data_IF_090827618700
#
_entry.id   IF_090827618700
#
_cell.length_a   1.000
_cell.length_b   1.000
_cell.length_c   1.000
_cell.angle_alpha   90.00
_cell.angle_beta   90.00
_cell.angle_gamma   90.00
#
_symmetry.space_group_name_H-M   'P 1'
#
loop_
_entity.id
_entity.type
_entity.pdbx_description
1 polymer ?
#
# COMPACT_ATOMS: atom_id res chain seq x y z
N UNK A 1 -0.39 -18.80 5.87
CA UNK A 1 -0.71 -17.20 5.58
C UNK A 1 -1.67 -17.19 6.76
N UNK A 2 -1.09 -15.08 7.25
CA UNK A 2 -2.18 -14.43 7.99
C UNK A 2 -2.73 -13.42 7.65
N UNK A 3 -3.75 -13.09 8.37
CA UNK A 3 -4.64 -12.15 7.66
C UNK A 3 -4.30 -11.07 7.54
N UNK A 4 -4.38 -9.95 6.32
CA UNK A 4 -3.97 -8.85 5.76
C UNK A 4 -4.73 -7.63 6.56
N UNK A 5 -5.30 -6.97 7.42
CA UNK A 5 -5.76 -6.42 8.62
C UNK A 5 -4.85 -4.75 7.91
N UNK A 6 -6.37 -3.81 7.42
CA UNK A 6 -5.93 -2.13 6.98
C UNK A 6 -6.73 -1.70 8.41
N UNK A 7 -5.60 -0.91 8.91
CA UNK A 7 -6.29 0.01 10.01
C UNK A 7 -7.46 1.30 9.30
N UNK A 8 -8.36 1.63 9.69
CA UNK A 8 -9.05 2.70 9.69
C UNK A 8 -8.48 3.95 8.78
N UNK A 9 -7.40 4.32 9.15
CA UNK A 9 -6.53 5.11 8.73
C UNK A 9 -5.80 5.41 7.57
N UNK A 10 -5.71 3.89 7.62
CA UNK A 10 -5.00 3.45 6.43
C UNK A 10 -5.92 3.25 5.07
N UNK A 11 -7.29 2.82 5.20
CA UNK A 11 -8.43 3.08 4.47
C UNK A 11 -8.87 4.45 4.24
N UNK A 12 -8.58 5.25 4.91
CA UNK A 12 -8.75 6.55 4.84
C UNK A 12 -7.85 7.28 3.97
N UNK A 13 -6.75 7.23 4.21
CA UNK A 13 -5.41 7.58 3.39
C UNK A 13 -5.32 6.83 2.22
N UNK A 14 -5.96 5.54 1.65
CA UNK A 14 -6.29 4.87 0.76
C UNK A 14 -7.52 5.98 -0.27
N UNK A 15 -8.59 5.94 0.13
CA UNK A 15 -9.57 7.28 -0.35
C UNK A 15 -9.33 8.15 -0.72
N UNK A 16 -8.28 8.35 -0.25
CA UNK A 16 -7.38 10.31 0.11
C UNK A 16 -6.92 10.26 -1.34
N UNK A 17 -5.93 9.27 -1.66
CA UNK A 17 -5.01 9.15 -2.51
C UNK A 17 -5.67 9.02 -4.18
N UNK A 18 -6.80 7.92 -3.82
CA UNK A 18 -7.69 7.41 -5.14
C UNK A 18 -8.45 8.76 -5.59
N UNK A 19 -9.20 9.46 -4.76
CA UNK A 19 -10.02 10.78 -4.74
C UNK A 19 -9.13 11.78 -5.47
N UNK A 20 -7.56 11.73 -5.01
CA UNK A 20 -7.35 12.96 -5.63
C UNK A 20 -6.27 13.20 -7.19
N UNK A 21 -6.10 11.50 -7.18
CA UNK A 21 -5.78 11.07 -8.45
C UNK A 21 -6.84 11.28 -9.50
N UNK A 22 -7.98 10.79 -9.03
CA UNK A 22 -9.39 10.34 -9.46
C UNK A 22 -9.84 12.03 -10.64
N UNK A 23 -9.39 13.14 -9.62
CA UNK A 23 -9.91 14.45 -10.22
C UNK A 23 -8.98 14.91 -11.56
N UNK A 24 -8.21 14.41 -11.40
CA UNK A 24 -7.47 14.36 -12.97
C UNK A 24 -7.54 13.56 -13.96
N UNK A 25 -7.18 11.77 -12.90
CA UNK A 25 -7.28 10.65 -14.23
C UNK A 25 -7.53 9.68 -13.66
N UNK A 26 -8.76 9.71 -14.02
CA UNK A 26 -10.14 8.29 -13.30
C UNK A 26 -9.13 7.20 -12.95
N UNK A 27 -8.56 6.27 -14.70
CA UNK A 27 -7.78 5.27 -15.12
C UNK A 27 -6.69 5.43 -13.84
N UNK A 28 -5.87 6.15 -13.94
CA UNK A 28 -4.68 6.09 -13.35
C UNK A 28 -5.04 5.79 -11.62
N UNK A 29 -6.03 6.63 -11.23
CA UNK A 29 -6.55 6.20 -9.67
C UNK A 29 -6.67 5.27 -9.69
N UNK A 30 -7.58 4.12 -10.58
CA UNK A 30 -7.82 3.02 -10.59
C UNK A 30 -6.31 2.21 -10.72
N UNK A 31 -5.48 2.58 -11.66
CA UNK A 31 -4.14 1.60 -11.30
C UNK A 31 -3.04 1.30 -9.74
N UNK A 32 -3.25 3.15 -9.56
CA UNK A 32 -2.74 3.38 -8.06
C UNK A 32 -3.64 2.13 -6.62
N UNK A 33 -4.73 2.48 -7.33
CA UNK A 33 -5.42 1.22 -5.89
C UNK A 33 -5.03 -0.04 -5.93
N UNK A 34 -4.98 -0.35 -7.42
CA UNK A 34 -4.79 -1.89 -7.45
C UNK A 34 -3.25 -2.14 -7.07
N UNK A 35 -2.05 -1.51 -7.40
CA UNK A 35 -1.04 -1.38 -7.21
C UNK A 35 -0.94 -1.24 -5.71
N UNK A 36 -1.46 -0.24 -4.86
CA UNK A 36 -1.19 -0.76 -3.59
C UNK A 36 -1.88 -1.92 -2.80
N UNK A 37 -3.14 -2.21 -3.28
CA UNK A 37 -3.58 -3.78 -2.97
C UNK A 37 -3.34 -4.77 -3.08
N UNK A 38 -2.36 -4.95 -4.45
CA UNK A 38 -1.69 -6.05 -4.47
C UNK A 38 -0.38 -6.02 -3.75
N UNK A 39 0.56 -4.83 -4.02
CA UNK A 39 2.01 -4.63 -3.14
C UNK A 39 1.79 -5.64 -1.77
N UNK A 40 1.03 -5.27 -0.97
CA UNK A 40 0.59 -6.19 0.50
C UNK A 40 0.39 -7.68 0.34
N UNK A 41 0.04 -7.87 -0.78
CA UNK A 41 -0.76 -9.52 -0.63
C UNK A 41 0.43 -10.21 -0.30
N UNK A 42 1.94 -10.51 -0.82
CA UNK A 42 2.97 -11.12 -0.31
C UNK A 42 2.99 -11.69 1.00
N UNK A 43 2.99 -10.26 1.64
CA UNK A 43 2.86 -10.07 2.82
C UNK A 43 2.07 -11.22 4.01
N UNK A 44 0.91 -11.78 3.43
CA UNK A 44 0.26 -12.52 4.23
C UNK A 44 1.02 -13.74 4.78
N UNK A 45 2.11 -14.44 3.33
CA UNK A 45 2.52 -15.50 3.44
C UNK A 45 4.10 -15.57 4.14
N UNK A 46 4.88 -13.80 3.84
CA UNK A 46 5.98 -13.47 4.14
C UNK A 46 6.41 -12.04 4.93
N UNK A 47 5.63 -12.21 6.16
CA UNK A 47 5.65 -10.72 6.84
C UNK A 47 6.73 -10.03 6.69
N UNK A 48 7.54 -10.62 7.10
CA UNK A 48 9.12 -10.17 7.07
C UNK A 48 9.77 -10.01 5.41
N UNK A 49 8.62 -9.85 4.42
CA UNK A 49 9.56 -9.66 3.41
C UNK A 49 10.35 -8.29 3.01
N UNK A 50 9.96 -7.38 3.72
CA UNK A 50 10.12 -5.39 3.51
C UNK A 50 10.96 -5.79 4.63
N UNK A 51 12.11 -4.33 4.15
CA UNK A 51 13.16 -3.84 4.84
C UNK A 51 12.46 -2.90 6.00
N UNK A 52 12.64 -3.23 7.53
CA UNK A 52 12.46 -2.18 8.47
C UNK A 52 12.90 -1.19 8.62
N UNK A 53 11.76 -0.35 8.84
CA UNK A 53 11.49 1.38 8.99
C UNK A 53 12.89 1.32 9.96
N UNK A 54 13.87 2.49 9.17
CA UNK A 54 14.58 3.25 9.63
C UNK A 54 14.42 4.64 10.58
N UNK A 55 13.13 4.95 10.08
CA UNK A 55 12.16 5.99 10.46
C UNK A 55 11.01 5.58 11.61
N UNK A 56 10.49 4.51 11.33
CA UNK A 56 9.27 4.17 12.18
C UNK A 56 9.56 3.00 13.12
N UNK A 57 9.89 3.03 14.04
CA UNK A 57 10.64 1.46 15.02
C UNK A 57 8.91 0.52 15.24
N UNK A 58 9.54 -0.55 14.70
CA UNK A 58 8.36 -1.65 14.50
C UNK A 58 7.56 -1.73 13.20
N UNK A 59 7.76 -0.71 12.41
CA UNK A 59 7.21 -1.12 11.05
C UNK A 59 8.24 -1.19 10.16
N UNK A 60 7.38 -1.60 8.99
CA UNK A 60 8.09 -1.88 7.56
C UNK A 60 7.55 -1.54 6.51
N UNK A 61 8.99 -1.32 5.43
CA UNK A 61 8.61 -0.18 4.33
C UNK A 61 8.15 -1.26 3.25
N UNK A 62 7.22 -0.52 2.67
CA UNK A 62 6.62 -0.84 1.42
C UNK A 62 6.96 0.12 0.15
N UNK A 63 8.04 0.44 -0.74
CA UNK A 63 7.76 0.94 -1.89
C UNK A 63 6.63 0.34 -3.23
N UNK A 64 5.89 0.47 -3.13
CA UNK A 64 4.95 -0.49 -4.14
C UNK A 64 5.06 -0.55 -5.49
N UNK A 65 5.80 1.08 -6.18
CA UNK A 65 6.05 0.98 -7.41
C UNK A 65 7.45 0.25 -7.51
N UNK A 66 7.47 -0.62 -8.86
CA UNK A 66 8.84 -1.07 -9.39
C UNK A 66 9.75 -0.18 -9.59
N UNK A 67 11.02 0.03 -8.40
CA UNK A 67 11.67 0.88 -9.14
C UNK A 67 12.79 -0.19 -9.53
N UNK A 68 12.82 0.15 -11.03
CA UNK A 68 13.99 -0.12 -12.24
C UNK A 68 14.97 0.76 -11.54
#
# INVERSE_FOLDING_TARGET
MLPIIWRASARDDLANIIRYIANENLPAARRMKRLLEESVLPTAEHPYLYHISDRVPGLREIVAHQTT
#
